data_IF_739565853234
#
_entry.id   IF_739565853234
#
_cell.length_a   1.000
_cell.length_b   1.000
_cell.length_c   1.000
_cell.angle_alpha   90.00
_cell.angle_beta   90.00
_cell.angle_gamma   90.00
#
_symmetry.space_group_name_H-M   'P 1'
#
loop_
_entity.id
_entity.type
_entity.pdbx_description
1 polymer ?
#
# COMPACT_ATOMS: atom_id res chain seq x y z
N UNK A 1 9.19 67.32 -21.80
CA UNK A 1 9.01 66.38 -22.53
C UNK A 1 9.89 65.50 -22.78
N UNK A 2 9.33 64.04 -22.27
CA UNK A 2 9.74 62.89 -22.64
C UNK A 2 9.11 61.79 -21.66
N UNK A 3 7.96 61.30 -21.55
CA UNK A 3 7.59 60.42 -20.88
C UNK A 3 8.59 58.58 -20.87
N UNK A 4 9.15 57.88 -19.94
CA UNK A 4 9.71 56.81 -20.06
C UNK A 4 7.75 55.79 -20.60
N UNK A 5 8.36 54.86 -21.68
CA UNK A 5 7.39 54.24 -22.61
C UNK A 5 6.88 53.58 -21.47
N UNK A 6 5.56 52.48 -21.88
CA UNK A 6 5.17 51.39 -21.46
C UNK A 6 5.62 50.07 -21.68
N UNK A 7 5.77 49.29 -20.78
CA UNK A 7 6.12 47.94 -20.79
C UNK A 7 5.12 47.28 -21.11
N UNK A 8 5.40 46.36 -22.40
CA UNK A 8 4.47 45.68 -23.33
C UNK A 8 3.46 44.63 -21.97
N UNK A 9 2.22 44.64 -21.84
CA UNK A 9 1.47 44.14 -21.50
C UNK A 9 1.28 42.51 -21.87
N UNK A 10 2.21 42.23 -23.40
CA UNK A 10 2.20 40.97 -23.76
C UNK A 10 3.23 39.98 -23.71
N UNK A 11 4.40 40.18 -23.02
CA UNK A 11 5.07 39.41 -22.25
C UNK A 11 4.49 38.01 -21.58
N UNK A 12 4.54 37.24 -22.59
CA UNK A 12 4.25 36.31 -21.85
C UNK A 12 5.04 35.21 -20.69
N UNK A 13 4.33 35.00 -19.35
CA UNK A 13 5.40 34.95 -18.13
C UNK A 13 6.13 33.35 -18.72
N UNK A 14 7.33 33.69 -18.57
CA UNK A 14 8.32 32.79 -18.58
C UNK A 14 8.19 32.29 -17.48
N UNK A 15 8.57 30.70 -17.48
CA UNK A 15 8.35 29.78 -16.36
C UNK A 15 9.86 29.72 -16.02
N UNK A 16 10.15 29.70 -14.89
CA UNK A 16 11.38 30.10 -14.46
C UNK A 16 11.79 28.59 -13.35
N UNK A 17 12.53 28.22 -13.59
CA UNK A 17 13.03 26.77 -12.29
C UNK A 17 14.90 27.96 -11.72
N UNK A 18 14.67 27.71 -10.37
CA UNK A 18 15.59 28.07 -9.61
C UNK A 18 15.92 26.93 -8.62
N UNK A 19 17.31 26.65 -8.30
CA UNK A 19 17.84 25.80 -7.35
C UNK A 19 18.93 26.86 -6.79
N UNK A 20 18.06 26.53 -5.52
CA UNK A 20 19.05 27.37 -4.59
C UNK A 20 19.66 26.36 -3.14
N UNK A 21 21.11 26.32 -3.05
CA UNK A 21 21.52 25.39 -2.42
C UNK A 21 22.00 25.97 -0.92
N UNK A 22 21.30 26.15 0.43
CA UNK A 22 21.78 26.68 1.69
C UNK A 22 22.30 25.26 2.08
N UNK A 23 22.92 26.06 3.29
CA UNK A 23 23.88 25.16 3.83
C UNK A 23 23.64 23.63 4.41
N UNK A 24 22.72 23.67 4.44
CA UNK A 24 21.53 22.30 5.20
C UNK A 24 20.24 22.12 4.29
N UNK A 25 19.94 22.70 3.09
CA UNK A 25 18.67 22.31 2.42
C UNK A 25 19.13 22.76 1.08
N UNK A 26 18.60 21.83 0.75
CA UNK A 26 18.16 21.55 -1.12
C UNK A 26 16.67 22.72 -1.74
N UNK A 27 16.81 23.84 -1.89
CA UNK A 27 15.57 24.85 -1.78
C UNK A 27 15.39 24.89 -3.56
N UNK A 28 14.49 24.26 -4.12
CA UNK A 28 14.13 24.19 -5.68
C UNK A 28 13.04 25.16 -6.08
N UNK A 29 12.76 26.04 -6.73
CA UNK A 29 11.48 26.95 -6.54
C UNK A 29 10.76 26.91 -8.46
N UNK A 30 10.52 26.94 -8.75
CA UNK A 30 9.51 26.47 -10.12
C UNK A 30 8.48 27.24 -9.79
N UNK A 31 8.36 28.44 -10.81
CA UNK A 31 6.84 29.70 -11.04
C UNK A 31 6.64 28.88 -12.57
N UNK A 32 5.37 28.49 -12.18
CA UNK A 32 4.91 28.17 -13.68
C UNK A 32 3.22 28.89 -13.83
N UNK A 33 2.80 29.14 -14.80
CA UNK A 33 1.52 29.71 -15.14
C UNK A 33 0.84 28.79 -15.80
N UNK A 34 -0.53 27.77 -14.94
CA UNK A 34 -0.99 26.66 -15.93
C UNK A 34 -2.59 26.47 -15.35
N UNK A 35 -3.06 26.08 -16.31
CA UNK A 35 -4.54 25.84 -16.63
C UNK A 35 -4.63 24.71 -15.22
N UNK A 36 -5.66 24.76 -14.27
CA UNK A 36 -6.41 24.26 -13.31
C UNK A 36 -5.81 22.50 -13.59
N UNK A 37 -6.41 21.92 -14.96
CA UNK A 37 -6.22 20.50 -14.88
C UNK A 37 -4.74 20.33 -15.28
N UNK A 38 -3.87 21.19 -15.58
CA UNK A 38 -2.39 20.85 -16.12
C UNK A 38 -2.09 21.27 -14.48
N UNK A 39 -2.09 21.95 -13.46
CA UNK A 39 -1.46 22.39 -12.07
C UNK A 39 -1.98 20.88 -11.86
N UNK A 40 -3.22 20.07 -11.57
CA UNK A 40 -3.20 18.90 -10.83
C UNK A 40 -2.51 17.89 -11.41
N UNK A 41 -2.27 17.93 -12.59
CA UNK A 41 -1.44 17.13 -13.18
C UNK A 41 0.17 17.17 -12.82
N UNK A 42 0.62 18.79 -13.04
CA UNK A 42 1.38 18.78 -13.14
C UNK A 42 2.47 18.92 -10.85
N UNK A 43 1.62 19.09 -10.23
CA UNK A 43 1.95 19.23 -8.72
C UNK A 43 1.96 17.40 -8.76
N UNK A 44 1.04 16.49 -8.75
CA UNK A 44 0.68 15.04 -8.78
C UNK A 44 2.27 14.81 -8.98
N UNK A 45 2.67 15.05 -10.34
CA UNK A 45 4.35 14.63 -10.60
C UNK A 45 5.62 14.73 -9.75
N UNK A 46 5.20 16.20 -9.47
CA UNK A 46 6.41 17.08 -8.48
C UNK A 46 6.20 16.45 -7.34
N UNK A 47 4.91 16.09 -6.78
CA UNK A 47 4.40 15.37 -5.15
C UNK A 47 5.47 13.63 -5.40
N UNK A 48 5.03 12.90 -6.81
CA UNK A 48 6.23 11.87 -6.78
C UNK A 48 7.39 12.00 -6.93
N UNK A 49 7.68 13.10 -7.66
CA UNK A 49 9.31 13.58 -7.56
C UNK A 49 10.16 13.42 -6.44
N UNK A 50 9.54 14.36 -5.59
CA UNK A 50 9.61 15.05 -4.10
C UNK A 50 9.43 13.67 -3.37
N UNK A 51 8.80 12.66 -3.34
CA UNK A 51 8.34 11.85 -2.66
C UNK A 51 9.41 10.40 -3.03
N UNK A 52 9.97 10.85 -3.57
CA UNK A 52 11.04 9.95 -4.55
C UNK A 52 12.17 9.78 -3.83
N UNK A 53 12.33 10.96 -4.20
CA UNK A 53 13.74 12.43 -3.49
C UNK A 53 14.41 11.82 -1.85
N UNK A 54 12.69 12.20 -1.39
CA UNK A 54 13.27 11.81 0.02
C UNK A 54 13.56 10.15 0.17
N UNK A 55 12.93 9.34 0.19
CA UNK A 55 12.74 7.93 0.21
C UNK A 55 14.24 7.64 0.07
N UNK A 56 14.93 7.85 -1.91
CA UNK A 56 16.51 7.61 -1.94
C UNK A 56 16.80 8.39 -0.95
N UNK A 57 16.93 9.47 -0.42
CA UNK A 57 18.28 10.37 0.09
C UNK A 57 18.07 10.08 1.61
N UNK A 58 17.02 9.14 2.30
CA UNK A 58 16.82 8.32 3.39
C UNK A 58 17.41 7.45 3.56
N UNK A 59 17.40 6.69 2.54
CA UNK A 59 18.09 5.15 2.10
C UNK A 59 19.48 5.35 2.17
N UNK A 60 19.99 6.29 1.39
CA UNK A 60 21.01 6.86 1.01
C UNK A 60 22.27 6.90 2.34
N UNK A 61 21.74 7.44 3.16
CA UNK A 61 22.08 7.20 4.59
C UNK A 61 22.53 6.04 5.23
N UNK A 62 21.95 4.94 4.76
CA UNK A 62 22.40 3.48 5.18
C UNK A 62 22.12 2.88 6.39
N UNK A 63 21.18 3.65 7.38
CA UNK A 63 20.94 3.66 8.44
C UNK A 63 19.93 2.22 8.06
N UNK A 64 20.02 1.40 9.20
CA UNK A 64 18.80 0.32 9.46
C UNK A 64 17.25 0.91 9.64
N UNK A 65 16.21 0.66 9.38
CA UNK A 65 14.72 0.71 10.10
C UNK A 65 14.09 -0.01 10.39
N UNK A 66 14.79 -1.45 10.58
CA UNK A 66 14.25 -2.85 11.47
C UNK A 66 13.20 -2.26 12.76
N UNK A 67 14.21 -1.53 13.58
CA UNK A 67 13.72 -1.01 14.73
C UNK A 67 12.50 0.09 14.48
N UNK A 68 12.55 0.73 14.01
CA UNK A 68 12.03 1.38 13.50
C UNK A 68 10.12 0.73 13.14
N UNK A 69 10.05 -0.34 11.82
CA UNK A 69 9.41 -0.86 11.56
C UNK A 69 8.85 -1.90 12.90
N UNK A 70 9.75 -2.24 13.22
CA UNK A 70 9.25 -3.18 14.32
C UNK A 70 8.12 -2.46 15.82
N UNK A 71 8.91 -0.91 15.81
CA UNK A 71 8.08 0.18 16.79
C UNK A 71 6.64 -0.02 16.03
N UNK A 72 6.54 0.71 14.71
CA UNK A 72 5.81 0.94 14.07
C UNK A 72 4.43 -0.06 13.88
N UNK A 73 4.92 -1.53 13.58
CA UNK A 73 4.14 -2.89 14.20
C UNK A 73 3.27 -2.74 15.58
N UNK A 74 4.02 -2.54 16.47
CA UNK A 74 3.63 -2.56 17.51
C UNK A 74 3.03 -1.45 18.20
N UNK A 75 3.10 -0.30 17.56
CA UNK A 75 2.19 0.66 18.11
C UNK A 75 0.64 0.43 17.40
N UNK A 76 1.11 -0.31 16.25
CA UNK A 76 -0.34 -0.64 15.47
C UNK A 76 -1.06 -1.68 16.59
N UNK A 77 -0.28 -2.89 16.78
CA UNK A 77 -0.94 -3.84 17.36
C UNK A 77 -1.11 -3.52 19.00
N UNK A 78 -0.76 -2.36 19.81
CA UNK A 78 -0.71 -1.52 21.02
C UNK A 78 -2.50 -0.79 20.65
N UNK A 79 -2.60 -0.12 19.49
CA UNK A 79 -3.78 0.88 19.17
C UNK A 79 -5.29 -0.05 18.77
N UNK A 80 -4.66 -1.53 18.45
CA UNK A 80 -6.16 -2.22 17.68
C UNK A 80 -6.20 -3.89 18.62
N UNK A 81 -5.17 -3.91 19.57
CA UNK A 81 -5.07 -4.92 20.20
C UNK A 81 -5.17 -6.72 19.17
N UNK A 82 -4.61 -6.66 18.13
CA UNK A 82 -4.20 -7.95 17.14
C UNK A 82 -3.18 -6.87 16.07
N UNK A 83 -2.51 -7.74 15.52
CA UNK A 83 -1.86 -8.00 14.32
C UNK A 83 -2.76 -7.53 12.91
N UNK A 84 -1.93 -6.81 11.94
CA UNK A 84 -2.94 -6.60 10.64
C UNK A 84 -2.98 -7.35 10.26
N UNK A 85 -4.37 -7.00 9.38
CA UNK A 85 -5.10 -8.03 8.92
C UNK A 85 -3.97 -8.37 6.94
N UNK A 86 -3.72 -9.73 6.79
CA UNK A 86 -2.49 -9.34 5.96
C UNK A 86 -3.03 -9.27 4.52
N UNK A 87 -4.36 -9.23 3.70
CA UNK A 87 -4.70 -8.30 3.06
C UNK A 87 -5.94 -7.12 3.30
N UNK A 88 -6.24 -6.28 2.79
CA UNK A 88 -7.07 -5.16 2.86
C UNK A 88 -8.51 -5.97 2.54
N UNK A 89 -9.78 -5.96 2.92
CA UNK A 89 -11.20 -6.14 2.90
C UNK A 89 -11.51 -5.32 1.23
N UNK A 90 -11.48 -5.94 0.66
CA UNK A 90 -12.47 -5.42 -0.78
C UNK A 90 -13.66 -6.05 -0.70
N UNK A 91 -14.33 -4.91 -1.10
CA UNK A 91 -15.90 -5.27 -1.70
C UNK A 91 -16.06 -5.83 -2.84
N UNK A 92 -16.73 -6.98 -2.39
CA UNK A 92 -17.40 -7.96 -4.00
C UNK A 92 -18.07 -8.00 -4.38
N UNK A 93 -19.24 -7.41 -3.70
CA UNK A 93 -20.50 -7.33 -4.23
C UNK A 93 -21.34 -7.57 -5.81
N UNK A 94 -20.17 -6.37 -6.04
CA UNK A 94 -20.33 -6.29 -8.06
C UNK A 94 -20.03 -7.61 -8.64
N UNK A 95 -19.21 -8.39 -8.34
CA UNK A 95 -19.09 -9.90 -8.24
C UNK A 95 -19.31 -10.74 -7.96
N UNK A 96 -20.60 -10.66 -7.24
CA UNK A 96 -21.33 -12.13 -7.26
C UNK A 96 -21.08 -12.86 -5.69
N UNK A 97 -19.96 -12.00 -5.16
CA UNK A 97 -19.71 -12.26 -3.48
C UNK A 97 -18.17 -13.08 -3.90
N UNK A 98 -17.19 -13.18 -5.02
CA UNK A 98 -16.41 -13.76 -5.32
C UNK A 98 -15.19 -12.48 -4.99
N UNK A 99 -14.50 -13.19 -3.84
CA UNK A 99 -13.64 -12.29 -3.65
C UNK A 99 -12.65 -12.04 -4.62
N UNK A 100 -12.05 -11.12 -4.09
CA UNK A 100 -11.05 -10.39 -4.75
C UNK A 100 -9.58 -11.37 -4.55
N UNK A 101 -8.44 -11.17 -5.48
CA UNK A 101 -7.45 -12.34 -5.24
C UNK A 101 -6.25 -11.60 -4.21
N UNK A 102 -5.80 -11.74 -3.17
CA UNK A 102 -4.82 -11.03 -2.57
C UNK A 102 -3.75 -10.29 -2.86
N UNK A 103 -3.17 -10.75 -4.65
CA UNK A 103 -2.43 -9.38 -5.11
C UNK A 103 -3.24 -8.27 -5.36
N UNK A 104 -4.56 -8.65 -5.43
CA UNK A 104 -5.31 -7.50 -6.17
C UNK A 104 -6.23 -6.59 -5.02
N UNK A 105 -5.62 -6.89 -3.65
CA UNK A 105 -6.00 -6.14 -2.42
C UNK A 105 -4.63 -5.12 -1.73
N UNK A 106 -4.79 -4.43 -0.86
CA UNK A 106 -3.78 -3.35 -0.20
C UNK A 106 -3.07 -4.33 0.71
N UNK A 107 -2.05 -4.10 0.82
CA UNK A 107 -0.98 -5.25 1.59
C UNK A 107 -1.18 -4.76 3.24
N UNK A 108 -1.13 -5.36 4.36
CA UNK A 108 -0.87 -5.42 5.69
C UNK A 108 -0.11 -3.50 6.06
N UNK A 109 0.96 -3.63 5.37
CA UNK A 109 2.17 -2.54 5.34
C UNK A 109 1.39 -1.07 5.11
N UNK A 110 -0.02 -0.96 4.63
CA UNK A 110 -1.10 0.40 4.60
C UNK A 110 -1.32 0.01 5.69
N UNK A 111 -1.57 -0.69 6.39
CA UNK A 111 -2.24 -0.01 8.55
C UNK A 111 -1.64 -0.06 9.33
N UNK A 112 -0.13 0.25 9.19
CA UNK A 112 0.88 0.48 9.97
C UNK A 112 1.66 1.82 9.59
N UNK A 113 1.65 2.23 8.38
CA UNK A 113 1.88 3.57 7.70
C UNK A 113 1.71 4.82 9.02
N UNK A 114 0.12 5.11 9.62
CA UNK A 114 0.89 5.71 10.59
C UNK A 114 1.18 6.03 11.56
N UNK A 115 2.43 4.60 11.99
CA UNK A 115 3.15 4.73 13.18
C UNK A 115 4.34 4.91 12.97
N UNK A 116 4.75 4.78 11.29
CA UNK A 116 6.35 5.10 11.27
C UNK A 116 6.28 6.56 10.49
N UNK A 117 7.72 6.47 11.04
CA UNK A 117 8.25 8.05 10.45
C UNK A 117 7.78 9.18 11.47
N UNK A 118 7.44 8.72 12.47
CA UNK A 118 6.82 9.90 13.50
C UNK A 118 5.41 10.51 12.90
N UNK A 119 4.86 9.88 11.73
CA UNK A 119 3.71 10.09 11.18
C UNK A 119 3.61 10.72 9.86
N UNK A 120 4.78 10.58 9.29
CA UNK A 120 5.23 11.14 7.97
C UNK A 120 4.33 10.42 6.96
N UNK A 121 3.96 9.20 6.99
CA UNK A 121 3.19 8.34 5.92
C UNK A 121 1.88 8.18 6.26
N UNK A 122 1.22 9.41 7.01
CA UNK A 122 -0.58 9.27 7.68
C UNK A 122 -1.36 9.67 6.43
N UNK A 123 -0.77 10.74 5.89
CA UNK A 123 -1.93 11.27 4.55
C UNK A 123 -1.63 10.24 3.84
N UNK A 124 -0.56 9.57 2.91
CA UNK A 124 -0.92 8.01 2.63
C UNK A 124 -1.81 7.15 2.47
N UNK A 125 -1.83 6.80 4.23
CA UNK A 125 -2.26 6.30 4.60
C UNK A 125 -4.14 6.82 4.64
N UNK A 126 -4.40 7.94 4.86
CA UNK A 126 -5.58 8.55 4.82
C UNK A 126 -6.29 8.18 3.31
N UNK A 127 -5.50 8.52 2.38
CA UNK A 127 -5.85 8.22 1.31
C UNK A 127 -5.72 6.85 0.53
N UNK A 128 -5.43 6.07 1.16
CA UNK A 128 -5.78 4.37 0.75
C UNK A 128 -6.68 3.66 1.63
N UNK A 129 -6.64 4.40 2.84
CA UNK A 129 -7.87 3.66 3.79
C UNK A 129 -9.25 3.90 3.36
N UNK A 130 -9.67 5.36 2.38
CA UNK A 130 -10.81 5.25 1.78
C UNK A 130 -10.82 4.65 0.72
N UNK A 131 -9.92 4.57 0.18
CA UNK A 131 -10.37 3.25 -1.06
C UNK A 131 -9.68 2.13 -1.18
N UNK A 132 -9.50 1.68 0.17
CA UNK A 132 -9.07 0.21 0.26
C UNK A 132 -10.52 -1.02 -0.10
N UNK A 133 -11.63 -0.51 0.22
CA UNK A 133 -12.82 -1.52 0.21
C UNK A 133 -13.20 -1.33 -1.14
N UNK A 134 -12.61 -0.57 -2.07
CA UNK A 134 -13.38 -0.13 -3.73
C UNK A 134 -12.42 -0.64 -4.58
N UNK A 135 -11.23 -0.41 -3.91
CA UNK A 135 -10.14 -0.60 -5.15
C UNK A 135 -8.82 -0.94 -4.78
N UNK A 136 -8.07 -1.07 -6.39
CA UNK A 136 -7.13 -2.09 -5.83
C UNK A 136 -6.10 -1.02 -5.37
N UNK A 137 -4.63 -1.44 -4.65
CA UNK A 137 -3.49 -0.88 -5.22
C UNK A 137 -3.52 -0.09 -6.32
N UNK A 138 -3.46 -0.58 -7.75
CA UNK A 138 -2.99 -0.23 -8.60
C UNK A 138 -3.99 0.37 -9.41
N UNK A 139 -4.98 0.85 -8.98
CA UNK A 139 -5.91 1.79 -9.41
C UNK A 139 -6.06 2.92 -8.71
N UNK A 140 -6.47 3.88 -9.90
CA UNK A 140 -6.49 5.26 -9.47
C UNK A 140 -5.23 5.73 -8.82
N UNK A 141 -5.99 6.83 -7.14
CA UNK A 141 -4.63 7.44 -7.11
C UNK A 141 -3.91 6.54 -5.90
N UNK A 142 -4.45 5.03 -5.93
CA UNK A 142 -3.43 4.77 -4.79
C UNK A 142 -2.20 3.94 -5.40
N UNK A 143 -2.34 4.01 -7.12
CA UNK A 143 -0.96 3.82 -7.92
C UNK A 143 0.34 4.84 -7.52
N UNK A 144 -0.93 6.06 -7.56
CA UNK A 144 0.66 7.55 -7.15
C UNK A 144 0.83 6.69 -5.41
N UNK A 145 0.35 6.61 -4.46
CA UNK A 145 1.08 5.94 -3.52
C UNK A 145 1.77 4.85 -3.74
N UNK A 146 1.38 3.98 -4.34
CA UNK A 146 2.22 2.53 -4.79
C UNK A 146 3.34 3.21 -5.21
N UNK A 147 3.99 4.49 -5.85
CA UNK A 147 5.32 5.13 -6.39
C UNK A 147 6.08 5.54 -4.81
N UNK A 148 5.45 5.75 -3.71
CA UNK A 148 6.41 5.91 -2.75
C UNK A 148 7.14 4.82 -2.28
N UNK A 149 8.53 5.38 -1.86
CA UNK A 149 9.43 4.54 -0.78
C UNK A 149 9.19 5.12 0.52
N UNK A 150 8.91 4.02 0.87
CA UNK A 150 8.87 4.06 2.78
C UNK A 150 10.00 3.02 2.89
N UNK A 151 11.32 4.18 3.73
CA UNK A 151 12.43 3.61 4.29
C UNK A 151 12.78 2.49 4.75
N UNK A 152 11.09 2.12 5.88
CA UNK A 152 10.70 1.56 7.22
C UNK A 152 10.75 -0.46 6.50
N UNK A 153 10.13 0.02 4.97
CA UNK A 153 10.03 -1.37 4.18
C UNK A 153 11.38 -1.92 3.53
N UNK A 154 12.41 -0.98 3.70
CA UNK A 154 13.62 -1.50 2.39
C UNK A 154 14.86 -1.64 3.74
N UNK A 155 15.40 -3.06 3.81
CA UNK A 155 17.06 -3.40 4.13
C UNK A 155 18.01 -2.08 3.68
N UNK A 156 18.76 -1.69 4.84
CA UNK A 156 19.91 -0.69 4.54
C UNK A 156 20.57 -1.52 4.18
N UNK A 157 21.90 -0.58 3.27
CA UNK A 157 22.99 -1.25 2.12
C UNK A 157 23.05 -2.15 1.07
N UNK A 158 21.58 -1.83 0.85
CA UNK A 158 21.13 -2.52 -0.60
C UNK A 158 21.05 -1.55 -1.88
N UNK A 159 21.55 -2.14 -2.99
CA UNK A 159 21.78 -2.03 -3.90
C UNK A 159 20.01 -1.05 -4.83
N UNK A 160 20.45 0.31 -4.98
CA UNK A 160 18.86 1.04 -5.48
C UNK A 160 18.29 0.44 -6.55
N UNK A 161 18.29 -0.46 -7.05
CA UNK A 161 17.62 -1.02 -7.86
C UNK A 161 16.45 -1.65 -7.32
N UNK A 162 16.94 -2.66 -5.87
CA UNK A 162 15.99 -3.33 -5.22
C UNK A 162 15.18 -2.48 -4.79
N UNK A 163 14.82 -0.85 -4.29
CA UNK A 163 14.36 0.00 -4.22
C UNK A 163 13.03 -0.39 -4.77
N UNK A 164 12.93 -0.52 -6.12
CA UNK A 164 11.72 -0.22 -7.01
C UNK A 164 11.47 -1.34 -7.71
N UNK A 165 10.09 -1.50 -8.18
CA UNK A 165 9.86 -2.79 -8.72
C UNK A 165 9.05 -2.26 -9.82
N UNK A 166 9.52 -3.13 -11.19
CA UNK A 166 8.32 -2.80 -12.30
C UNK A 166 7.48 -4.46 -12.76
N UNK A 167 6.37 -3.75 -12.12
CA UNK A 167 5.07 -4.80 -11.95
C UNK A 167 4.07 -4.95 -13.20
N UNK A 168 4.12 -5.99 -13.72
CA UNK A 168 3.32 -6.27 -15.48
C UNK A 168 1.61 -5.42 -15.01
N UNK A 169 1.96 -4.37 -16.04
CA UNK A 169 0.55 -4.39 -16.64
C UNK A 169 0.48 -2.38 -15.62
N UNK A 170 1.79 -2.46 -14.97
CA UNK A 170 2.32 -0.66 -14.31
C UNK A 170 3.25 0.20 -15.12
N UNK A 171 2.31 1.29 -15.76
CA UNK A 171 3.36 2.34 -16.14
C UNK A 171 4.62 2.81 -15.89
N UNK A 172 4.38 3.13 -14.32
CA UNK A 172 5.62 3.30 -13.27
C UNK A 172 5.71 2.63 -12.42
N UNK A 173 7.52 2.14 -12.16
CA UNK A 173 8.07 1.57 -11.15
C UNK A 173 7.19 2.06 -9.83
N UNK A 174 7.01 1.10 -9.16
CA UNK A 174 6.27 1.04 -7.51
C UNK A 174 7.35 0.60 -6.17
N UNK A 175 7.24 1.45 -4.76
CA UNK A 175 8.06 0.85 -4.12
C UNK A 175 8.28 -0.46 -3.48
N UNK A 176 9.45 -0.64 -3.48
CA UNK A 176 9.50 -2.38 -3.15
C UNK A 176 9.16 -2.25 -1.34
N UNK A 177 9.17 -3.26 -1.08
CA UNK A 177 9.60 -4.25 0.20
C UNK A 177 10.57 -5.23 0.26
N UNK A 178 11.19 -5.23 1.30
CA UNK A 178 12.70 -6.23 1.54
C UNK A 178 12.11 -7.22 2.93
N UNK A 179 10.86 -7.16 3.27
CA UNK A 179 10.26 -7.49 4.64
C UNK A 179 9.43 -7.95 4.22
N UNK A 180 8.41 -9.36 4.93
CA UNK A 180 7.18 -9.76 4.23
C UNK A 180 6.42 -10.40 5.74
N UNK A 181 5.66 -10.35 6.24
CA UNK A 181 4.85 -11.33 7.59
C UNK A 181 4.84 -12.64 7.13
N UNK A 182 4.82 -13.52 8.66
CA UNK A 182 5.64 -14.53 8.69
C UNK A 182 3.80 -15.25 8.59
N UNK A 183 3.12 -16.19 7.60
CA UNK A 183 1.91 -16.51 7.42
C UNK A 183 2.05 -17.96 8.16
N UNK A 184 3.36 -18.85 8.34
CA UNK A 184 3.46 -20.11 9.07
C UNK A 184 4.27 -21.41 8.47
N UNK A 185 3.58 -22.50 8.67
CA UNK A 185 4.28 -23.65 7.81
C UNK A 185 3.43 -23.67 7.09
N UNK A 186 4.47 -24.10 5.50
CA UNK A 186 3.53 -24.10 4.56
C UNK A 186 3.26 -23.28 3.32
N UNK A 187 3.60 -23.61 2.03
CA UNK A 187 4.11 -22.16 1.27
C UNK A 187 2.63 -21.43 1.22
N UNK A 188 1.36 -22.47 1.07
CA UNK A 188 -0.15 -21.99 1.36
C UNK A 188 -0.47 -21.39 2.49
N UNK A 189 0.47 -21.14 3.62
CA UNK A 189 -0.12 -21.25 5.10
C UNK A 189 -1.15 -19.64 5.65
N UNK A 190 -0.59 -18.65 4.54
CA UNK A 190 -1.63 -17.46 4.16
C UNK A 190 -3.04 -17.94 4.13
N UNK A 191 -3.54 -18.83 3.24
CA UNK A 191 -4.60 -19.55 3.09
C UNK A 191 -5.82 -20.16 4.27
N UNK A 192 -4.42 -20.48 5.29
CA UNK A 192 -5.61 -21.85 5.88
C UNK A 192 -6.34 -20.88 6.67
N UNK A 193 -7.66 -21.59 6.87
CA UNK A 193 -8.81 -21.67 7.76
C UNK A 193 -8.47 -21.87 9.24
N UNK A 194 -8.15 -21.13 10.48
CA UNK A 194 -7.84 -21.01 11.57
C UNK A 194 -8.54 -22.13 12.40
N UNK A 195 -10.05 -21.89 11.50
CA UNK A 195 -10.98 -23.02 12.30
C UNK A 195 -10.34 -24.61 12.02
N UNK A 196 -9.82 -25.08 10.73
CA UNK A 196 -9.44 -26.21 10.76
C UNK A 196 -7.99 -26.91 11.39
N UNK A 197 -8.71 -27.93 12.53
CA UNK A 197 -7.73 -28.82 13.38
C UNK A 197 -6.56 -29.15 12.47
N UNK A 198 -6.77 -29.43 11.54
CA UNK A 198 -5.24 -29.79 10.89
C UNK A 198 -4.21 -29.01 10.33
N UNK A 199 -4.55 -27.79 10.06
CA UNK A 199 -3.25 -26.65 10.65
C UNK A 199 -3.25 -25.52 11.33
N UNK A 200 -3.60 -26.45 12.41
CA UNK A 200 -3.68 -25.17 14.25
C UNK A 200 -2.71 -24.69 14.10
N UNK A 201 -1.92 -25.89 14.59
CA UNK A 201 -0.34 -25.75 14.98
C UNK A 201 0.87 -25.53 13.96
N UNK A 202 -0.38 -24.98 12.44
CA UNK A 202 1.25 -24.67 11.55
C UNK A 202 0.74 -22.82 11.37
N UNK A 203 -0.30 -22.54 11.88
CA UNK A 203 -0.34 -20.65 11.45
C UNK A 203 0.69 -19.88 12.31
N UNK A 204 1.03 -19.05 11.94
CA UNK A 204 1.85 -17.97 11.88
C UNK A 204 0.82 -16.94 11.99
N UNK A 205 1.23 -15.26 12.17
CA UNK A 205 0.80 -14.28 13.00
C UNK A 205 0.07 -14.01 11.68
N UNK A 206 0.59 -13.98 10.45
CA UNK A 206 -0.45 -13.47 9.43
C UNK A 206 -0.92 -14.18 8.57
N UNK A 207 -2.13 -13.98 8.30
CA UNK A 207 -2.70 -14.64 6.82
C UNK A 207 -3.86 -13.78 5.75
N UNK A 208 -3.75 -13.77 4.72
CA UNK A 208 -4.66 -13.11 3.67
C UNK A 208 -6.08 -12.40 4.62
N UNK A 209 -6.81 -13.56 4.95
CA UNK A 209 -7.81 -13.26 5.46
C UNK A 209 -8.62 -13.35 6.74
N UNK A 210 -7.68 -13.03 7.88
CA UNK A 210 -7.10 -13.22 9.26
C UNK A 210 -6.53 -11.90 10.13
N UNK A 211 -6.55 -11.76 10.74
CA UNK A 211 -5.68 -11.01 11.60
C UNK A 211 -5.43 -12.13 13.30
N UNK A 212 -4.22 -11.84 13.62
CA UNK A 212 -4.02 -12.37 14.57
C UNK A 212 -4.14 -11.37 16.11
N UNK A 213 -4.87 -12.30 17.34
CA UNK A 213 -4.25 -11.36 18.46
C UNK A 213 -3.52 -11.89 19.22
N UNK A 214 -2.87 -10.91 20.22
CA UNK A 214 -1.99 -11.74 21.24
C UNK A 214 -2.28 -12.63 22.37
N UNK A 215 -3.50 -12.78 22.46
CA UNK A 215 -3.88 -13.85 23.68
C UNK A 215 -4.17 -15.10 22.10
N UNK A 216 -3.76 -15.19 20.97
CA UNK A 216 -4.20 -16.13 20.40
C UNK A 216 -2.38 -16.84 19.78
N UNK A 217 -1.13 -16.08 20.47
CA UNK A 217 -0.09 -16.53 20.43
C UNK A 217 0.17 -17.56 21.68
N UNK A 218 0.07 -18.82 21.72
CA UNK A 218 0.34 -19.64 22.43
C UNK A 218 1.82 -19.87 22.80
N UNK A 219 2.50 -20.03 21.54
CA UNK A 219 4.15 -20.21 21.68
C UNK A 219 4.67 -19.21 22.38
N UNK A 220 4.18 -17.75 22.66
CA UNK A 220 4.56 -16.69 23.40
C UNK A 220 5.07 -15.96 22.55
N UNK A 221 4.92 -14.24 22.70
CA UNK A 221 5.23 -13.37 21.31
C UNK A 221 6.95 -13.04 21.07
N UNK A 222 7.37 -13.50 22.31
CA UNK A 222 8.57 -13.37 22.21
C UNK A 222 9.23 -14.49 21.30
N UNK A 223 8.85 -15.24 21.47
CA UNK A 223 9.45 -16.85 20.33
C UNK A 223 8.51 -17.00 19.22
N UNK A 224 7.63 -16.10 18.79
CA UNK A 224 7.04 -16.36 17.48
C UNK A 224 7.59 -14.78 16.53
N UNK A 225 7.92 -15.47 15.17
CA UNK A 225 7.94 -14.45 14.25
C UNK A 225 7.21 -13.76 13.49
N UNK A 226 7.04 -12.66 13.59
CA UNK A 226 6.05 -11.56 12.74
C UNK A 226 6.25 -11.31 11.65
N UNK A 227 7.69 -10.56 11.64
CA UNK A 227 7.96 -10.31 10.14
C UNK A 227 9.24 -10.73 9.98
N UNK A 228 9.98 -10.94 9.04
CA UNK A 228 11.58 -11.33 8.14
C UNK A 228 11.81 -10.33 6.85
N UNK A 229 12.79 -10.13 7.10
CA UNK A 229 13.70 -9.85 6.14
C UNK A 229 13.89 -11.23 4.82
N UNK A 230 13.68 -10.30 3.32
CA UNK A 230 13.89 -11.09 2.25
C UNK A 230 14.87 -10.95 1.66
N UNK A 231 15.59 -12.23 0.58
CA UNK A 231 16.15 -11.64 -0.62
C UNK A 231 15.51 -10.68 -1.34
N UNK A 232 16.58 -9.18 -1.70
CA UNK A 232 16.28 -8.47 -2.59
C UNK A 232 16.20 -8.89 -4.05
N UNK A 233 16.56 -9.63 -4.58
CA UNK A 233 16.47 -9.97 -5.89
C UNK A 233 15.14 -10.31 -6.18
N UNK A 234 14.36 -11.04 -5.49
CA UNK A 234 12.61 -10.88 -5.89
C UNK A 234 12.44 -9.48 -5.13
N UNK A 235 11.90 -8.91 -6.46
CA UNK A 235 11.21 -7.49 -6.43
C UNK A 235 9.85 -7.42 -5.88
N UNK A 236 9.73 -7.20 -4.95
CA UNK A 236 8.09 -7.45 -4.12
C UNK A 236 7.71 -5.71 -3.38
N UNK A 237 6.73 -5.46 -4.49
CA UNK A 237 5.77 -4.20 -3.90
C UNK A 237 5.24 -4.19 -2.40
N UNK A 238 5.49 -3.39 -2.02
CA UNK A 238 5.03 -3.14 -0.66
C UNK A 238 3.44 -3.08 -0.44
N UNK A 239 2.73 -2.14 -1.18
CA UNK A 239 1.47 -1.88 -1.27
C UNK A 239 0.71 -3.15 -2.20
N UNK A 240 1.10 -4.21 -2.38
CA UNK A 240 0.52 -5.45 -3.29
C UNK A 240 0.26 -6.56 -2.01
N UNK A 241 -0.73 -6.65 -1.45
CA UNK A 241 -1.21 -7.99 -0.61
C UNK A 241 -0.45 -9.18 -1.57
N UNK A 242 -0.77 -10.75 -0.89
CA UNK A 242 -0.69 -11.66 -1.31
C UNK A 242 1.08 -11.91 -1.08
N UNK A 243 1.60 -13.13 -1.88
CA UNK A 243 2.65 -13.66 -1.40
C UNK A 243 4.03 -12.50 -2.07
N UNK A 244 3.55 -11.33 -2.59
CA UNK A 244 4.45 -9.73 -2.27
C UNK A 244 4.71 -9.68 -0.59
N UNK A 245 4.11 -9.46 0.24
CA UNK A 245 3.91 -9.01 1.64
C UNK A 245 3.80 -9.96 2.84
N UNK A 246 3.65 -11.59 2.57
CA UNK A 246 3.19 -12.42 3.06
C UNK A 246 4.14 -13.80 2.58
N UNK A 247 4.44 -14.55 3.47
CA UNK A 247 5.00 -15.97 3.50
C UNK A 247 5.13 -17.17 4.22
N UNK A 248 4.98 -18.05 3.18
CA UNK A 248 4.45 -18.85 4.11
C UNK A 248 6.08 -20.10 4.55
N UNK A 249 6.42 -20.46 5.62
CA UNK A 249 7.78 -21.33 5.74
C UNK A 249 7.99 -22.47 4.73
N UNK A 250 8.58 -22.88 4.08
CA UNK A 250 8.59 -24.46 3.53
C UNK A 250 9.01 -25.70 4.68
N UNK A 251 8.29 -26.51 4.57
CA UNK A 251 8.84 -27.41 5.64
C UNK A 251 10.17 -28.16 5.82
N UNK A 252 11.04 -27.91 4.56
CA UNK A 252 12.45 -28.39 4.79
C UNK A 252 13.03 -27.19 3.96
N UNK A 253 14.70 -27.06 4.67
CA UNK A 253 15.36 -26.23 3.62
C UNK A 253 14.78 -24.54 4.13
N UNK A 254 13.81 -24.86 5.83
CA UNK A 254 13.24 -23.17 5.84
C UNK A 254 13.62 -22.03 5.78
N UNK A 255 14.58 -22.07 6.58
CA UNK A 255 15.14 -20.39 6.01
C UNK A 255 15.47 -20.00 5.60
N UNK A 256 15.99 -20.70 4.09
CA UNK A 256 16.43 -20.34 2.71
C UNK A 256 15.79 -19.82 2.41
N UNK A 257 14.59 -19.77 1.82
CA UNK A 257 14.03 -18.42 1.70
C UNK A 257 14.51 -17.19 1.78
N UNK A 258 14.69 -17.09 2.73
CA UNK A 258 14.98 -15.84 3.77
C UNK A 258 16.17 -15.19 3.93
N UNK A 259 17.52 -16.08 3.93
CA UNK A 259 18.80 -15.61 4.16
C UNK A 259 19.04 -14.70 3.29
N UNK A 260 19.19 -13.33 3.55
CA UNK A 260 19.54 -12.11 3.18
C UNK A 260 20.33 -11.05 3.58
N UNK A 261 21.00 -11.33 4.61
CA UNK A 261 21.34 -10.73 5.56
C UNK A 261 22.90 -11.21 5.96
N UNK A 262 24.19 -9.91 6.52
CA UNK A 262 25.48 -10.86 7.12
C UNK A 262 25.27 -9.83 8.32
N UNK A 263 25.40 -10.75 9.93
CA UNK A 263 25.56 -9.82 10.75
C UNK A 263 26.27 -10.97 11.30
N UNK A 264 27.80 -9.73 12.17
CA UNK A 264 28.78 -10.19 12.91
C UNK A 264 29.39 -11.23 12.42
N UNK A 265 29.60 -11.63 11.07
CA UNK A 265 30.51 -12.37 10.28
C UNK A 265 29.29 -13.85 9.64
N UNK A 266 28.05 -13.75 9.96
CA UNK A 266 27.86 -14.96 10.00
C UNK A 266 26.46 -14.36 8.72
N UNK A 267 26.14 -15.45 8.19
CA UNK A 267 25.19 -15.28 7.14
C UNK A 267 23.79 -15.48 7.45
N UNK A 268 22.76 -14.83 7.44
CA UNK A 268 21.17 -15.47 7.96
C UNK A 268 20.11 -14.02 7.40
N UNK A 269 19.47 -14.17 8.26
CA UNK A 269 18.14 -12.88 8.09
C UNK A 269 17.81 -12.37 9.34
N UNK A 270 17.51 -11.02 9.60
CA UNK A 270 16.81 -9.90 10.62
C UNK A 270 15.22 -10.47 11.01
N UNK A 271 14.95 -10.75 12.03
CA UNK A 271 13.41 -10.77 12.37
C UNK A 271 12.71 -9.93 13.68
N UNK A 272 11.64 -9.62 13.11
CA UNK A 272 10.81 -8.74 14.37
C UNK A 272 10.03 -9.91 14.87
N UNK A 273 10.13 -10.12 15.95
CA UNK A 273 9.25 -11.06 16.94
C UNK A 273 7.81 -10.59 16.97
N UNK A 274 6.70 -11.42 17.26
CA UNK A 274 5.37 -10.78 18.06
C UNK A 274 5.67 -10.00 19.40
N UNK A 275 6.33 -9.70 20.35
CA UNK A 275 6.62 -8.67 20.93
C UNK A 275 7.44 -7.39 20.52
N UNK A 276 7.60 -7.33 19.71
CA UNK A 276 8.14 -5.98 18.61
C UNK A 276 10.22 -5.93 19.17
N UNK A 277 10.43 -7.24 19.85
CA UNK A 277 12.21 -7.41 19.81
C UNK A 277 12.47 -7.81 18.23
N UNK A 278 13.98 -7.66 17.96
CA UNK A 278 14.71 -7.71 16.11
C UNK A 278 15.81 -9.15 16.88
N UNK A 279 15.52 -10.08 15.73
CA UNK A 279 16.52 -10.98 16.44
C UNK A 279 17.02 -11.55 14.53
N UNK A 280 18.72 -11.82 14.84
CA UNK A 280 19.34 -12.21 14.11
C UNK A 280 18.89 -13.72 14.00
N UNK A 281 18.45 -14.51 12.57
CA UNK A 281 18.59 -15.79 12.39
C UNK A 281 19.36 -16.40 11.62
N UNK A 282 20.25 -17.17 11.88
CA UNK A 282 21.01 -17.72 11.33
C UNK A 282 21.31 -18.45 10.05
N UNK A 283 21.81 -18.63 9.26
CA UNK A 283 21.46 -19.41 7.87
C UNK A 283 21.76 -21.34 8.80
N UNK A 284 22.19 -21.50 9.28
CA UNK A 284 22.66 -23.00 10.33
C UNK A 284 21.34 -22.96 11.09
N UNK A 285 20.15 -22.56 11.37
CA UNK A 285 19.46 -22.56 12.59
C UNK A 285 18.72 -23.75 11.39
N UNK A 286 18.17 -25.10 12.45
CA UNK A 286 18.01 -26.08 12.30
C UNK A 286 16.38 -25.81 11.97
N UNK A 287 16.11 -27.06 10.84
CA UNK A 287 14.41 -26.93 10.26
C UNK A 287 13.24 -26.18 10.77
N UNK A 288 13.49 -27.59 12.76
CA UNK A 288 12.76 -27.60 13.48
C UNK A 288 12.90 -26.53 14.08
N UNK A 289 14.21 -25.76 14.81
CA UNK A 289 13.89 -24.41 15.53
C UNK A 289 13.18 -23.93 14.50
N UNK A 290 13.80 -23.36 13.72
CA UNK A 290 13.38 -22.01 12.23
C UNK A 290 12.01 -22.00 12.42
N UNK A 291 10.94 -23.62 12.19
CA UNK A 291 9.62 -23.43 12.06
C UNK A 291 8.98 -23.25 13.41
N UNK A 292 9.22 -23.87 14.50
CA UNK A 292 8.89 -23.19 16.17
C UNK A 292 8.97 -22.16 16.24
N UNK A 293 9.88 -21.37 15.64
CA UNK A 293 9.76 -19.78 15.87
C UNK A 293 8.57 -19.28 14.39
N UNK A 294 7.91 -19.83 13.79
CA UNK A 294 7.34 -19.56 12.49
C UNK A 294 5.53 -19.78 12.77
N UNK A 295 5.35 -20.56 14.26
CA UNK A 295 3.99 -20.66 14.80
C UNK A 295 3.49 -19.80 15.55
N UNK A 296 2.38 -19.74 16.10
CA UNK A 296 1.40 -19.15 17.03
C UNK A 296 1.40 -20.61 18.27
N UNK A 297 1.32 -21.44 17.75
CA UNK A 297 0.52 -22.15 18.53
C UNK A 297 1.52 -24.12 18.30
N UNK A 298 2.64 -24.21 17.67
CA UNK A 298 3.24 -25.30 17.61
C UNK A 298 3.55 -26.33 18.66
N UNK A 299 3.93 -25.62 19.78
CA UNK A 299 3.80 -26.05 21.28
C UNK A 299 5.45 -26.78 21.35
N UNK A 300 6.47 -26.39 20.71
CA UNK A 300 7.71 -26.52 20.57
C UNK A 300 9.01 -26.00 22.02
N UNK A 301 9.37 -26.79 22.40
CA UNK A 301 10.27 -26.26 23.60
C UNK A 301 11.60 -25.25 22.77
N UNK A 302 11.51 -24.57 22.62
CA UNK A 302 12.91 -23.96 22.24
C UNK A 302 13.22 -22.09 22.86
N UNK A 303 15.17 -22.34 23.00
CA UNK A 303 15.59 -21.53 23.76
C UNK A 303 15.81 -20.36 22.65
N UNK A 304 15.07 -19.83 22.37
CA UNK A 304 14.98 -18.25 21.50
C UNK A 304 16.39 -17.69 21.55
N UNK A 305 17.15 -17.25 22.57
CA UNK A 305 18.10 -16.69 22.98
C UNK A 305 19.64 -17.25 22.00
N UNK A 306 19.40 -18.61 22.92
CA UNK A 306 20.56 -19.22 21.98
C UNK A 306 20.93 -19.43 20.48
N UNK A 307 19.28 -19.70 20.01
CA UNK A 307 18.73 -19.72 18.67
C UNK A 307 18.95 -18.56 17.54
N UNK A 308 18.50 -17.71 18.23
CA UNK A 308 17.60 -16.50 17.56
C UNK A 308 18.13 -14.92 18.23
N UNK A 309 19.69 -14.64 18.49
CA UNK A 309 19.86 -14.03 19.39
C UNK A 309 19.45 -12.36 19.09
N UNK A 310 19.36 -11.62 19.73
CA UNK A 310 18.49 -10.16 20.05
C UNK A 310 19.49 -9.45 19.36
N UNK A 311 19.25 -8.60 18.56
CA UNK A 311 19.71 -7.45 17.91
C UNK A 311 19.43 -6.46 18.82
N UNK A 312 20.00 -5.10 18.99
CA UNK A 312 19.45 -4.41 20.06
C UNK A 312 19.62 -3.59 19.48
N UNK A 313 18.50 -1.85 19.89
CA UNK A 313 18.64 -0.72 18.83
C UNK A 313 19.93 -0.50 18.80
N UNK A 314 20.10 0.70 17.85
CA UNK A 314 21.65 1.71 17.72
C UNK A 314 21.58 2.67 19.21
N UNK A 315 22.44 2.53 19.76
CA UNK A 315 22.25 3.61 21.09
C UNK A 315 21.49 2.70 21.93
N UNK A 316 20.93 1.33 22.42
CA UNK A 316 20.71 0.83 23.48
C UNK A 316 19.51 1.64 24.20
N UNK A 317 18.79 2.04 23.89
CA UNK A 317 17.97 2.49 24.00
C UNK A 317 16.51 1.85 23.85
N UNK A 318 15.76 1.37 24.86
CA UNK A 318 14.18 0.67 24.27
C UNK A 318 13.69 0.91 23.20
N UNK A 319 12.79 0.24 22.58
CA UNK A 319 12.07 0.74 21.80
C UNK A 319 10.53 1.17 22.40
N UNK A 320 10.57 1.99 23.09
CA UNK A 320 8.94 2.80 24.05
C UNK A 320 8.47 3.40 22.57
N UNK A 321 7.35 2.19 21.99
CA UNK A 321 6.45 2.63 20.97
C UNK A 321 6.25 3.98 21.21
N UNK A 322 6.67 4.77 20.49
CA UNK A 322 5.97 6.60 20.25
C UNK A 322 4.70 6.69 20.84
N UNK A 323 4.56 7.88 20.87
CA UNK A 323 2.94 8.71 21.74
C UNK A 323 1.69 8.14 21.22
N UNK A 324 0.62 6.68 21.60
CA UNK A 324 0.22 6.48 20.58
C UNK A 324 -0.72 7.64 20.31
N UNK A 325 -0.66 7.71 18.56
CA UNK A 325 -1.36 8.53 17.49
C UNK A 325 -2.73 8.73 17.83
N UNK A 326 -3.39 9.45 18.50
CA UNK A 326 -4.85 9.31 18.63
C UNK A 326 -5.52 8.71 17.96
N UNK A 327 -6.87 7.60 17.33
CA UNK A 327 -7.32 7.13 17.21
C UNK A 327 -7.84 8.45 16.07
N UNK A 328 -7.65 7.83 14.57
CA UNK A 328 -8.37 8.68 13.57
C UNK A 328 -10.09 8.74 14.25
N UNK A 329 -10.16 10.43 14.39
CA UNK A 329 -11.90 10.29 14.41
C UNK A 329 -13.23 9.16 13.80
N UNK A 330 -14.24 9.27 14.40
CA UNK A 330 -14.86 7.97 13.20
C UNK A 330 -15.16 9.23 12.26
N UNK A 331 -15.02 8.20 10.89
CA UNK A 331 -16.02 9.55 10.31
C UNK A 331 -17.22 9.63 10.85
N UNK A 332 -17.41 11.11 11.12
CA UNK A 332 -18.91 11.42 11.33
C UNK A 332 -19.59 11.03 10.06
N UNK A 333 -20.85 9.85 10.08
CA UNK A 333 -21.53 9.62 8.88
C UNK A 333 -22.19 11.08 8.08
N UNK A 334 -21.96 11.48 7.31
CA UNK A 334 -22.57 12.64 6.78
C UNK A 334 -23.67 12.84 6.74
N UNK A 335 -24.64 13.48 6.98
CA UNK A 335 -25.83 13.49 7.41
C UNK A 335 -26.43 12.91 5.90
N UNK A 336 -27.25 12.23 5.85
CA UNK A 336 -27.75 11.58 4.74
C UNK A 336 -28.50 12.77 3.76
N UNK A 337 -28.01 12.80 2.44
CA UNK A 337 -28.77 13.99 1.71
C UNK A 337 -30.38 14.21 1.84
N UNK A 338 -30.55 15.30 2.23
CA UNK A 338 -32.14 15.42 2.49
C UNK A 338 -32.56 15.67 1.69
N UNK A 339 -34.19 14.61 1.17
CA UNK A 339 -34.19 14.33 -0.19
C UNK A 339 -34.59 15.59 -0.82
N UNK A 340 -34.43 15.60 -2.00
CA UNK A 340 -34.88 16.81 -2.50
C UNK A 340 -35.98 17.25 -2.89
N UNK A 341 -37.13 18.58 -2.02
CA UNK A 341 -38.03 18.90 -1.99
C UNK A 341 -38.16 18.82 -4.17
N UNK A 342 -39.26 17.80 -4.35
CA UNK A 342 -39.70 17.72 -5.60
C UNK A 342 -41.07 19.08 -6.00
N UNK A 343 -40.42 19.46 -6.52
CA UNK A 343 -41.38 20.78 -6.83
C UNK A 343 -43.33 20.03 -6.78
N UNK A 344 -43.87 20.95 -5.93
CA UNK A 344 -45.59 20.81 -6.68
C UNK A 344 -46.12 20.86 -8.00
N UNK A 345 -46.58 19.70 -8.55
CA UNK A 345 -47.30 19.56 -9.43
C UNK A 345 -48.56 21.16 -9.38
N UNK A 346 -48.39 22.24 -10.28
CA UNK A 346 -49.18 22.77 -11.09
C UNK A 346 -50.67 22.55 -10.37
N UNK A 347 -51.56 23.10 -9.84
CA UNK A 347 -53.26 22.68 -9.05
C UNK A 347 -54.19 22.99 -10.45
N UNK A 348 -55.22 21.97 -11.11
CA UNK A 348 -55.72 21.46 -11.85
C UNK A 348 -56.33 22.82 -12.19
N UNK A 349 -56.89 23.55 -13.60
CA UNK A 349 -57.67 24.46 -14.10
C UNK A 349 -58.97 24.02 -13.80
N UNK A 350 -59.86 24.78 -13.57
CA UNK A 350 -61.41 24.27 -13.99
C UNK A 350 -61.93 24.20 -15.48
N UNK A 351 -62.91 23.02 -15.56
CA UNK A 351 -63.57 22.70 -17.05
C UNK A 351 -64.30 23.60 -17.33
N UNK A 352 -64.24 24.20 -18.80
CA UNK A 352 -65.23 24.59 -19.62
C UNK A 352 -64.64 24.43 -21.02
N UNK A 353 -65.14 23.90 -22.11
CA UNK A 353 -66.18 23.16 -22.43
C UNK A 353 -66.37 23.20 -24.24
N UNK A 354 -66.51 22.29 -24.74
CA UNK A 354 -66.33 21.94 -25.80
C UNK A 354 -65.95 22.07 -27.55
N UNK A 355 -66.22 20.84 -28.51
CA UNK A 355 -65.06 20.68 -29.36
C UNK A 355 -65.35 21.86 -30.90
N UNK A 356 -64.41 21.83 -31.40
CA UNK A 356 -64.74 22.13 -32.84
C UNK A 356 -64.21 21.11 -34.17
N UNK A 357 -64.48 20.62 -35.28
CA UNK A 357 -63.96 19.85 -35.85
C UNK A 357 -63.17 20.74 -37.19
N UNK A 358 -62.15 19.95 -37.37
CA UNK A 358 -61.07 20.41 -38.62
C UNK A 358 -60.30 19.65 -39.29
N UNK A 359 -60.56 18.40 -40.07
CA UNK A 359 -60.07 17.43 -41.22
C UNK A 359 -58.73 17.25 -41.14
N UNK A 360 -58.26 15.92 -41.73
CA UNK A 360 -56.73 15.68 -41.93
C UNK A 360 -56.32 15.76 -43.04
N UNK A 361 -54.99 16.22 -43.56
CA UNK A 361 -54.33 15.53 -44.74
C UNK A 361 -53.81 14.33 -44.68
N UNK A 362 -53.60 14.03 -45.51
CA UNK A 362 -53.37 12.55 -46.36
C UNK A 362 -51.37 13.10 -47.13
N UNK A 363 -50.42 12.09 -46.49
CA UNK A 363 -49.48 11.21 -47.40
C UNK A 363 -48.29 11.97 -48.36
N UNK A 364 -47.03 11.67 -48.25
CA UNK A 364 -46.41 10.82 -48.75
C UNK A 364 -45.44 10.99 -48.52
N UNK A 365 -44.36 9.35 -48.94
CA UNK A 365 -43.24 8.62 -48.41
C UNK A 365 -41.75 8.70 -49.13
N UNK A 366 -41.05 7.85 -48.12
CA UNK A 366 -39.33 8.25 -48.19
C UNK A 366 -38.48 8.29 -49.57
N UNK A 367 -37.22 8.59 -50.02
CA UNK A 367 -36.34 7.32 -50.50
C UNK A 367 -35.32 6.87 -49.99
N UNK A 368 -34.46 5.86 -50.30
CA UNK A 368 -33.62 5.48 -49.29
C UNK A 368 -32.56 5.81 -49.82
N UNK A 369 -31.43 5.99 -48.45
CA UNK A 369 -29.81 5.78 -48.34
C UNK A 369 -29.11 5.22 -49.51
N UNK A 370 -28.15 5.99 -50.40
CA UNK A 370 -27.25 4.95 -51.23
C UNK A 370 -26.32 4.54 -49.86
N UNK A 371 -25.96 2.84 -50.63
CA UNK A 371 -24.91 2.26 -50.53
C UNK A 371 -23.42 3.13 -50.61
N UNK A 372 -22.55 2.65 -49.88
CA UNK A 372 -21.28 3.58 -49.84
C UNK A 372 -20.73 2.20 -50.24
N UNK A 373 -19.31 2.17 -51.43
CA UNK A 373 -18.29 1.27 -51.88
C UNK A 373 -17.72 1.24 -51.06
N UNK A 374 -16.98 -0.38 -51.06
CA UNK A 374 -16.24 -1.79 -50.59
C UNK A 374 -14.60 -0.64 -50.40
N UNK A 375 -14.07 -0.66 -49.27
CA UNK A 375 -12.47 -0.85 -49.25
C UNK A 375 -11.70 -1.59 -49.36
N UNK A 376 -10.50 -1.43 -50.04
CA UNK A 376 -9.67 -3.15 -50.26
C UNK A 376 -8.71 -3.16 -48.85
N UNK A 377 -8.97 -4.55 -48.92
CA UNK A 377 -7.72 -4.96 -48.29
C UNK A 377 -6.07 -4.54 -48.39
N UNK A 378 -5.42 -4.69 -47.49
CA UNK A 378 -3.86 -4.26 -47.68
C UNK A 378 -3.49 -5.87 -48.05
N UNK A 379 -2.16 -5.77 -49.27
CA UNK A 379 -0.99 -6.98 -49.26
C UNK A 379 -0.55 -7.67 -48.49
N UNK A 380 -0.92 -8.85 -48.25
CA UNK A 380 0.42 -9.44 -47.43
C UNK A 380 1.78 -9.77 -48.43
N UNK A 381 2.81 -9.46 -47.60
CA UNK A 381 4.01 -9.68 -48.38
C UNK A 381 5.11 -9.66 -46.82
#
# INVERSE_FOLDING_TARGET
PGFPGGGDPNKKADSTIGLTQDKEFLVLKADFTLKAAMYDLIMAALEQGVNKAKGAAEMASGKSRIHDLAAGLMAHVKAKNEFPRGTAVRDASDRGGIPWRPDQRMSWMVEILPYLGEGDFRTHFNQLNRTKATQSWREGDNLLVAGSLVPHFLAAKTDQKSWWVNYPGVAAPVGATHFVGIAGIGLDAAEYDPADPTVANKLGIFGYDRSTRLEQIKDTPAKTIAVIQVPTTFKRPWIAGGGATIMGVPETESVKPFVSAEHEGKRGTFAIMADGKVRFIPETISDADFKALCTIAGGEEIDVNKIAPEVPPPGGAPVVGGPAVPPAPPVKEEPKPQPEVKPEPPKPMPPEGKPIEGKPIEGKPVPPAKEEPNKPEPPKG
#
